data_IF_015641686659
#
_entry.id   IF_015641686659
#
_cell.length_a   1.000
_cell.length_b   1.000
_cell.length_c   1.000
_cell.angle_alpha   90.00
_cell.angle_beta   90.00
_cell.angle_gamma   90.00
#
_symmetry.space_group_name_H-M   'P 1'
#
loop_
_entity.id
_entity.type
_entity.pdbx_description
1 polymer ?
#
# COMPACT_ATOMS: atom_id res chain seq x y z
N UNK A 1 -19.97 -1.32 -4.48
CA UNK A 1 -19.12 -1.80 -4.02
C UNK A 1 -18.43 -0.77 -2.80
N UNK A 2 -18.02 -0.63 -1.73
CA UNK A 2 -17.49 0.11 -0.46
C UNK A 2 -16.15 1.13 -1.26
N UNK A 3 -15.43 0.04 -2.28
CA UNK A 3 -14.16 0.62 -3.20
C UNK A 3 -14.55 1.77 -4.03
N UNK A 4 -15.66 1.56 -4.61
CA UNK A 4 -16.44 2.47 -5.72
C UNK A 4 -16.61 3.59 -5.27
N UNK A 5 -16.99 3.78 -4.13
CA UNK A 5 -17.13 5.05 -3.20
C UNK A 5 -16.51 6.02 -2.80
N UNK A 6 -14.86 5.22 -3.39
CA UNK A 6 -13.60 6.02 -2.64
C UNK A 6 -13.40 7.31 -3.81
N UNK A 7 -12.87 8.47 -3.47
CA UNK A 7 -12.44 9.44 -4.36
C UNK A 7 -10.62 9.23 -4.56
N UNK A 8 -10.67 9.46 -5.65
CA UNK A 8 -9.22 9.24 -6.07
C UNK A 8 -8.08 10.01 -5.04
N UNK A 9 -8.63 10.44 -3.90
CA UNK A 9 -7.76 11.22 -2.63
C UNK A 9 -7.80 9.59 -2.17
N UNK A 10 -8.76 9.42 -1.93
CA UNK A 10 -9.50 8.04 -0.68
C UNK A 10 -8.51 7.11 -1.20
N UNK A 11 -8.36 6.72 -2.54
CA UNK A 11 -7.47 5.47 -2.69
C UNK A 11 -6.30 5.94 -2.65
N UNK A 12 -5.50 6.73 -2.98
CA UNK A 12 -4.26 7.40 -2.42
C UNK A 12 -4.11 6.99 -0.96
N UNK A 13 -4.58 7.50 0.01
CA UNK A 13 -4.70 7.30 1.52
C UNK A 13 -4.66 5.24 1.68
N UNK A 14 -5.93 5.00 1.07
CA UNK A 14 -5.50 3.71 1.11
C UNK A 14 -4.37 3.07 0.71
N UNK A 15 -3.85 3.40 -0.14
CA UNK A 15 -2.67 2.74 -0.71
C UNK A 15 -1.46 2.87 0.16
N UNK A 16 -1.65 4.12 0.96
CA UNK A 16 -0.53 4.85 1.78
C UNK A 16 -0.24 3.67 2.52
N UNK A 17 -1.48 2.93 3.03
CA UNK A 17 -1.24 1.84 3.97
C UNK A 17 -0.34 1.00 4.04
N UNK A 18 -0.21 0.31 2.92
CA UNK A 18 0.61 -1.03 2.65
C UNK A 18 2.21 -0.37 2.92
N UNK A 19 2.37 0.66 3.27
CA UNK A 19 4.04 1.63 3.47
C UNK A 19 3.73 1.24 5.09
N UNK A 20 2.70 1.30 6.26
CA UNK A 20 2.71 1.67 7.42
C UNK A 20 2.54 0.14 7.85
N UNK A 21 2.65 -0.45 8.90
CA UNK A 21 2.39 -1.39 9.77
C UNK A 21 1.26 -1.47 10.42
N UNK A 22 0.37 -2.36 9.39
CA UNK A 22 -0.49 -3.36 9.45
C UNK A 22 -0.55 -4.37 10.17
N UNK A 23 -1.72 -4.80 11.61
CA UNK A 23 -1.91 -5.86 11.79
C UNK A 23 -3.16 -6.71 11.15
N UNK A 24 -2.64 -8.31 11.48
CA UNK A 24 -3.65 -8.51 11.29
C UNK A 24 -4.82 -8.62 12.04
N UNK A 25 -5.98 -8.93 11.86
CA UNK A 25 -7.49 -8.31 12.90
C UNK A 25 -7.98 -7.04 13.00
N UNK A 26 -6.36 -5.91 12.20
CA UNK A 26 -6.97 -4.79 12.53
C UNK A 26 -8.56 -4.03 11.42
N UNK A 27 -9.11 -3.27 11.68
CA UNK A 27 -9.61 -2.73 11.05
C UNK A 27 -9.67 -1.49 10.30
N UNK A 28 -9.68 -1.31 8.52
CA UNK A 28 -9.07 -0.56 8.41
C UNK A 28 -10.31 0.69 7.42
N UNK A 29 -9.94 1.77 8.35
CA UNK A 29 -11.28 3.01 7.98
C UNK A 29 -10.38 4.06 7.31
N UNK A 30 -10.96 4.36 5.86
CA UNK A 30 -10.46 5.77 5.19
C UNK A 30 -11.15 6.61 4.87
N UNK A 31 -10.58 8.09 5.23
CA UNK A 31 -12.41 8.81 5.12
C UNK A 31 -13.13 8.81 5.57
N UNK A 32 -13.47 8.01 6.87
CA UNK A 32 -14.91 7.16 7.72
C UNK A 32 -15.24 6.46 7.26
N UNK A 33 -15.25 5.92 5.91
CA UNK A 33 -15.42 4.65 5.33
C UNK A 33 -14.54 3.51 5.67
N UNK A 34 -15.91 2.95 6.41
CA UNK A 34 -14.67 1.31 6.92
C UNK A 34 -14.74 0.04 5.28
N UNK A 35 -13.43 0.22 5.23
CA UNK A 35 -13.21 -0.40 4.14
C UNK A 35 -13.09 -2.11 4.45
N UNK A 36 -12.95 -2.34 5.17
CA UNK A 36 -12.70 -3.71 5.63
C UNK A 36 -11.85 -4.38 6.88
N UNK A 37 -11.54 -5.86 7.45
CA UNK A 37 -10.72 -5.60 8.30
C UNK A 37 -9.50 -6.74 7.15
N UNK A 38 -8.12 -6.33 8.33
CA UNK A 38 -6.91 -6.90 7.69
C UNK A 38 -6.53 -8.18 8.06
N UNK A 39 -7.53 -9.55 6.71
CA UNK A 39 -7.36 -10.69 7.03
C UNK A 39 -5.81 -11.65 6.86
N UNK A 40 -4.96 -10.91 6.35
CA UNK A 40 -3.75 -11.45 6.08
C UNK A 40 -2.82 -10.71 5.81
N UNK A 41 -1.71 -10.57 6.03
CA UNK A 41 0.11 -10.12 5.44
C UNK A 41 0.90 -11.00 4.38
N UNK A 42 0.64 -11.36 3.69
CA UNK A 42 1.81 -12.33 2.59
C UNK A 42 2.94 -11.33 2.69
N UNK A 43 4.39 -12.16 2.94
CA UNK A 43 5.60 -11.92 3.08
C UNK A 43 6.15 -12.70 1.29
N UNK A 44 6.62 -12.17 0.38
CA UNK A 44 7.41 -13.27 -0.62
C UNK A 44 8.34 -12.73 -0.45
N UNK A 45 9.69 -13.88 -0.87
CA UNK A 45 10.78 -13.89 -0.83
C UNK A 45 11.62 -13.07 -1.29
N UNK A 46 11.19 -12.46 -2.37
CA UNK A 46 11.95 -11.51 -3.48
C UNK A 46 11.41 -9.90 -2.71
N UNK A 47 10.65 -9.61 -1.64
CA UNK A 47 10.65 -8.49 -1.02
C UNK A 47 9.48 -7.59 -0.96
N UNK A 48 8.72 -8.39 -2.07
CA UNK A 48 7.03 -8.28 -2.48
C UNK A 48 6.42 -8.42 -1.05
N UNK A 49 5.57 -7.37 -0.33
CA UNK A 49 4.45 -7.59 0.35
C UNK A 49 2.96 -7.30 0.33
N UNK A 50 1.91 -8.29 0.33
CA UNK A 50 0.90 -7.95 0.03
C UNK A 50 -0.32 -8.18 1.22
N UNK A 51 -1.21 -6.88 1.22
CA UNK A 51 -2.27 -6.87 2.48
C UNK A 51 -3.57 -6.93 1.85
N UNK A 52 -3.85 -8.30 2.59
CA UNK A 52 -6.05 -8.81 2.17
C UNK A 52 -6.36 -7.88 3.42
N UNK A 53 -7.32 -7.37 2.73
CA UNK A 53 -8.51 -7.00 3.48
C UNK A 53 -9.75 -6.98 3.07
N UNK A 54 -10.48 -7.58 3.85
CA UNK A 54 -12.03 -8.18 3.61
C UNK A 54 -13.18 -7.05 3.99
N UNK A 55 -13.98 -7.57 3.55
CA UNK A 55 -15.09 -7.08 3.75
C UNK A 55 -16.54 -8.21 3.59
N UNK A 56 -17.77 -8.06 3.66
CA UNK A 56 -18.97 -9.06 3.49
C UNK A 56 -19.34 -9.39 2.08
N UNK A 57 -18.84 -8.45 1.51
CA UNK A 57 -18.85 -7.60 -0.09
C UNK A 57 -18.34 -7.90 -0.74
N UNK A 58 -16.67 -7.80 -0.57
CA UNK A 58 -15.52 -7.61 -1.53
C UNK A 58 -13.88 -7.89 -0.66
N UNK A 59 -13.20 -7.82 -0.92
CA UNK A 59 -11.58 -7.93 -0.86
C UNK A 59 -10.49 -6.69 -1.38
N UNK A 60 -10.23 -6.22 -1.40
CA UNK A 60 -8.84 -5.22 -1.25
C UNK A 60 -7.92 -6.02 -1.09
N UNK A 61 -7.13 -5.92 -1.92
CA UNK A 61 -5.64 -6.23 -1.92
C UNK A 61 -4.86 -4.22 -2.23
N UNK A 62 -3.61 -4.87 -1.52
CA UNK A 62 -2.50 -3.75 -1.17
C UNK A 62 -1.43 -4.27 -1.53
N UNK A 63 -0.78 -3.74 -2.71
CA UNK A 63 0.76 -4.50 -2.89
C UNK A 63 1.80 -3.43 -2.11
N UNK A 64 2.86 -3.86 -1.35
CA UNK A 64 3.70 -2.93 -0.74
C UNK A 64 4.54 -2.95 -2.30
N UNK A 65 4.91 -1.25 -2.69
CA UNK A 65 5.64 -0.88 -3.39
C UNK A 65 7.27 -0.76 -2.87
N UNK A 66 8.18 -0.82 -4.06
CA UNK A 66 9.71 -1.21 -3.35
C UNK A 66 9.69 0.20 -2.25
N UNK A 67 10.33 -0.82 -1.69
CA UNK A 67 11.25 0.10 -0.04
C UNK A 67 12.78 0.00 -0.70
N UNK A 68 13.28 1.66 -0.25
CA UNK A 68 14.41 2.01 -0.14
C UNK A 68 14.88 3.08 -1.44
N UNK A 69 15.61 4.20 -0.29
CA UNK A 69 15.42 5.42 -1.36
C UNK A 69 16.77 4.86 -2.09
N UNK A 70 16.67 5.16 -3.72
CA UNK A 70 18.03 5.12 -4.39
C UNK A 70 18.29 6.47 -4.51
N UNK A 71 19.54 6.48 -3.10
CA UNK A 71 20.42 7.80 -3.35
C UNK A 71 21.30 7.42 -4.60
N UNK A 72 20.85 8.78 -5.81
CA UNK A 72 21.31 8.56 -6.62
C UNK A 72 22.58 9.30 -6.50
N UNK A 73 23.72 8.83 -6.75
CA UNK A 73 24.85 9.15 -7.27
C UNK A 73 24.65 10.36 -8.42
N UNK A 74 24.93 11.50 -7.85
CA UNK A 74 24.90 12.45 -8.78
C UNK A 74 26.01 12.66 -9.89
N UNK A 75 25.91 12.02 -10.52
CA UNK A 75 27.19 11.60 -11.41
C UNK A 75 27.37 13.09 -11.97
N UNK A 76 28.43 13.70 -11.20
CA UNK A 76 29.02 15.16 -11.79
C UNK A 76 29.61 14.38 -13.13
N UNK A 77 28.77 15.08 -13.61
CA UNK A 77 28.89 14.94 -15.21
C UNK A 77 30.75 15.36 -15.62
N UNK A 78 31.04 14.36 -16.11
CA UNK A 78 33.08 14.58 -16.41
C UNK A 78 32.52 15.28 -18.24
N UNK A 79 32.83 16.44 -18.18
CA UNK A 79 32.91 17.16 -18.40
C UNK A 79 34.50 16.99 -19.45
N UNK A 80 34.49 15.88 -19.98
CA UNK A 80 35.82 15.63 -20.84
C UNK A 80 35.83 16.64 -22.27
N UNK A 81 36.50 17.57 -22.65
CA UNK A 81 36.15 18.45 -23.70
C UNK A 81 36.90 19.35 -23.61
#
# INVERSE_FOLDING_TARGET
MINEELTDLDRVELTKLSYEAMNVGERVVVAGKKIGQLTRDVYAKDGMQAFFIENNNEITVLFKGSYGFKKGNATIGGTSG
#
